data_IF_636435528242
#
_entry.id   IF_636435528242
#
_cell.length_a   1.000
_cell.length_b   1.000
_cell.length_c   1.000
_cell.angle_alpha   90.00
_cell.angle_beta   90.00
_cell.angle_gamma   90.00
#
_symmetry.space_group_name_H-M   'P 1'
#
loop_
_entity.id
_entity.type
_entity.pdbx_description
1 polymer ?
#
# COMPACT_ATOMS: atom_id res chain seq x y z
N UNK A 1 11.48 4.62 -6.13
CA UNK A 1 10.47 5.01 -5.38
C UNK A 1 10.53 3.97 -4.35
N UNK A 2 10.57 5.07 -3.35
CA UNK A 2 10.68 4.61 -1.46
C UNK A 2 10.40 3.31 -1.09
N UNK A 3 8.75 3.45 -1.66
CA UNK A 3 8.50 1.98 -1.00
C UNK A 3 8.40 0.64 -1.26
N UNK A 4 9.58 0.65 -2.48
CA UNK A 4 9.11 -0.51 -2.90
C UNK A 4 9.94 -1.61 -2.48
N UNK A 5 10.67 -1.75 -1.53
CA UNK A 5 11.76 -2.70 -0.67
C UNK A 5 11.44 -2.50 0.66
N UNK A 6 11.38 -3.99 1.45
CA UNK A 6 11.49 -5.67 0.67
C UNK A 6 9.78 -5.06 0.02
N UNK A 7 9.61 -6.33 -1.00
CA UNK A 7 8.05 -6.54 -1.20
C UNK A 7 7.91 -7.56 -0.29
N UNK A 8 6.97 -8.25 0.00
CA UNK A 8 6.25 -9.52 0.66
C UNK A 8 5.07 -10.08 -0.17
N UNK A 9 5.26 -11.29 -0.26
CA UNK A 9 3.50 -12.04 -0.90
C UNK A 9 2.55 -11.61 0.37
N UNK A 10 1.53 -11.29 -0.80
CA UNK A 10 0.40 -10.56 0.24
C UNK A 10 -0.74 -12.06 0.61
N UNK A 11 -0.37 -12.96 1.42
CA UNK A 11 -0.93 -14.04 1.83
C UNK A 11 -1.28 -13.49 3.50
N UNK A 12 -2.31 -14.23 4.09
CA UNK A 12 -2.50 -13.72 5.65
C UNK A 12 -1.48 -14.31 6.83
N UNK A 13 -0.60 -15.06 6.21
CA UNK A 13 0.60 -15.28 7.11
C UNK A 13 1.50 -14.49 7.38
N UNK A 14 1.91 -13.74 5.80
CA UNK A 14 2.96 -12.91 6.09
C UNK A 14 2.64 -11.08 6.10
N UNK A 15 0.96 -11.45 6.11
CA UNK A 15 0.68 -9.84 6.84
C UNK A 15 0.31 -10.00 8.25
N UNK A 16 -0.18 -11.01 8.46
CA UNK A 16 -0.03 -11.23 10.37
C UNK A 16 2.03 -10.39 10.79
N UNK A 17 2.79 -10.73 9.95
CA UNK A 17 3.70 -10.12 10.37
C UNK A 17 4.33 -8.46 10.38
N UNK A 18 3.04 -7.70 9.53
CA UNK A 18 3.54 -6.44 9.26
C UNK A 18 3.20 -5.95 10.69
N UNK A 19 3.87 -4.46 10.43
CA UNK A 19 4.39 -3.61 11.37
C UNK A 19 2.73 -3.21 11.99
N UNK A 20 2.75 -3.09 13.55
CA UNK A 20 1.01 -2.67 14.34
C UNK A 20 1.51 -1.38 14.50
N UNK A 21 2.21 -0.06 13.18
CA UNK A 21 2.09 0.99 13.54
C UNK A 21 1.75 1.78 12.53
N UNK A 22 1.63 2.87 12.43
CA UNK A 22 1.19 4.75 11.36
C UNK A 22 2.24 4.06 10.14
N UNK A 23 1.94 4.17 8.83
CA UNK A 23 2.79 4.82 7.65
C UNK A 23 2.11 4.51 6.98
N UNK A 24 3.04 4.07 5.59
CA UNK A 24 2.64 4.03 4.32
C UNK A 24 2.24 2.58 3.82
N UNK A 25 1.29 1.98 3.10
CA UNK A 25 1.65 0.71 2.33
C UNK A 25 1.31 0.63 0.87
N UNK A 26 2.18 -0.30 0.54
CA UNK A 26 1.92 -0.31 -1.13
C UNK A 26 1.36 -1.55 -1.54
N UNK A 27 0.47 -1.69 -2.79
CA UNK A 27 -0.30 -3.08 -3.07
C UNK A 27 0.40 -3.14 -4.30
N UNK A 28 0.91 -4.35 -4.96
CA UNK A 28 1.71 -4.52 -5.93
C UNK A 28 1.17 -6.16 -7.06
N UNK A 29 1.07 -6.01 -8.18
CA UNK A 29 0.52 -6.72 -9.08
C UNK A 29 1.94 -7.25 -9.81
N UNK A 30 2.60 -8.22 -9.26
CA UNK A 30 3.88 -8.64 -9.73
C UNK A 30 4.98 -7.28 -9.17
N UNK A 31 5.51 -6.62 -10.66
CA UNK A 31 6.47 -5.43 -10.35
C UNK A 31 5.56 -4.20 -10.63
N UNK A 32 4.08 -4.21 -10.98
CA UNK A 32 3.65 -3.19 -10.79
C UNK A 32 3.02 -2.55 -9.57
N UNK A 33 3.02 -1.35 -9.35
CA UNK A 33 2.14 -0.94 -8.29
C UNK A 33 1.16 -0.18 -8.48
N UNK A 34 -0.17 -0.78 -7.81
CA UNK A 34 -1.36 -0.57 -8.26
C UNK A 34 -2.19 0.45 -7.18
N UNK A 35 -1.80 0.34 -5.42
CA UNK A 35 -2.48 1.04 -4.83
C UNK A 35 -0.85 1.83 -3.64
N UNK A 36 -1.63 2.94 -3.29
CA UNK A 36 -0.84 3.20 -2.14
C UNK A 36 -1.92 3.67 -0.84
N UNK A 37 -2.10 3.30 -0.24
CA UNK A 37 -2.84 3.33 1.14
C UNK A 37 -1.99 4.12 2.44
N UNK A 38 -2.84 4.78 3.53
CA UNK A 38 -2.09 5.08 4.58
C UNK A 38 -2.85 4.60 5.64
N UNK A 39 -1.96 4.39 6.98
CA UNK A 39 -2.56 3.95 8.22
C UNK A 39 -2.28 4.69 9.66
N UNK A 40 -2.86 4.61 9.90
CA UNK A 40 -3.04 5.63 11.19
C UNK A 40 -2.62 4.97 12.43
N UNK A 41 -2.37 5.37 13.86
CA UNK A 41 -1.90 4.34 14.70
C UNK A 41 -3.45 3.80 15.29
N UNK A 42 -4.50 4.42 15.08
CA UNK A 42 -5.97 3.28 15.28
C UNK A 42 -6.08 2.24 14.22
N UNK A 43 -5.76 2.29 12.84
CA UNK A 43 -5.99 1.18 12.00
C UNK A 43 -4.41 1.35 11.23
N UNK A 44 -3.68 0.16 11.65
CA UNK A 44 -2.13 0.45 11.73
C UNK A 44 -2.07 -0.33 10.24
N UNK A 45 -0.70 -0.40 9.79
CA UNK A 45 -0.52 -0.97 8.33
C UNK A 45 -1.59 -2.80 8.02
N UNK A 46 -0.48 -3.22 9.45
CA UNK A 46 -1.06 -4.31 9.51
C UNK A 46 -2.94 -4.26 9.09
N UNK A 47 -3.51 -3.83 9.78
CA UNK A 47 -4.64 -3.71 10.11
C UNK A 47 -5.35 -3.04 8.95
N UNK A 48 -5.05 -2.45 8.27
CA UNK A 48 -4.85 -1.67 6.51
C UNK A 48 -4.96 -3.22 5.60
N UNK A 49 -3.50 -3.75 5.88
CA UNK A 49 -3.74 -4.85 5.24
C UNK A 49 -4.41 -6.05 4.87
N UNK A 50 -4.76 -6.12 6.94
CA UNK A 50 -6.05 -7.10 6.72
C UNK A 50 -7.28 -7.16 5.96
N UNK A 51 -7.85 -5.84 6.21
CA UNK A 51 -9.01 -5.58 5.75
C UNK A 51 -8.85 -5.41 4.36
N UNK A 52 -7.77 -5.21 3.25
CA UNK A 52 -7.53 -5.93 2.29
C UNK A 52 -7.85 -6.90 1.35
N UNK A 53 -7.04 -7.62 2.36
CA UNK A 53 -7.01 -8.92 2.11
C UNK A 53 -8.77 -9.80 2.54
N UNK A 54 -8.95 -9.87 3.28
CA UNK A 54 -10.54 -9.87 3.69
C UNK A 54 -11.81 -8.98 2.72
N UNK A 55 -11.57 -8.08 2.18
CA UNK A 55 -12.59 -7.67 1.55
C UNK A 55 -12.29 -8.00 -0.16
N UNK A 56 -11.31 -8.05 -0.26
CA UNK A 56 -11.07 -8.76 -1.94
C UNK A 56 -11.54 -7.75 -2.79
N UNK A 57 -11.42 -5.93 -2.80
CA UNK A 57 -11.27 -5.07 -3.07
C UNK A 57 -11.43 -5.52 -4.75
N UNK A 58 -12.49 -5.25 -5.89
CA UNK A 58 -12.41 -5.55 -7.13
C UNK A 58 -11.15 -5.26 -7.81
N UNK A 59 -10.40 -4.02 -7.84
CA UNK A 59 -9.14 -3.29 -8.57
C UNK A 59 -8.11 -3.81 -7.90
N UNK A 60 -8.15 -4.31 -6.12
CA UNK A 60 -6.83 -5.17 -5.82
C UNK A 60 -6.97 -6.71 -5.63
N UNK A 61 -8.05 -7.15 -6.23
CA UNK A 61 -8.13 -8.63 -6.02
C UNK A 61 -6.60 -9.27 -6.56
N UNK A 62 -6.47 -9.04 -7.59
CA UNK A 62 -5.11 -9.52 -8.07
C UNK A 62 -3.72 -9.05 -7.39
N UNK A 63 -3.63 -8.56 -6.52
CA UNK A 63 -2.45 -7.92 -5.52
C UNK A 63 -1.80 -9.02 -5.50
N UNK A 64 -0.18 -9.41 -5.59
CA UNK A 64 0.06 -10.35 -5.41
C UNK A 64 1.01 -10.09 -4.14
N UNK A 65 1.33 -8.83 -4.01
CA UNK A 65 2.71 -8.76 -2.99
C UNK A 65 2.28 -7.35 -2.41
N UNK A 66 2.90 -6.69 -1.19
CA UNK A 66 2.85 -5.43 -0.38
C UNK A 66 4.13 -5.23 0.04
N UNK A 67 4.03 -4.03 0.13
CA UNK A 67 5.42 -3.35 0.90
C UNK A 67 5.11 -2.31 1.62
N UNK A 68 5.72 -1.80 2.65
CA UNK A 68 5.28 -0.68 3.51
C UNK A 68 6.37 0.71 4.16
N UNK A 69 6.31 1.40 4.71
CA UNK A 69 7.29 2.01 5.29
C UNK A 69 6.25 2.96 6.42
N UNK A 70 7.20 2.69 7.68
CA UNK A 70 6.70 3.80 9.01
C UNK A 70 6.87 4.84 8.25
N UNK A 71 5.80 6.19 9.07
CA UNK A 71 5.62 7.29 8.88
C UNK A 71 4.94 8.03 10.01
N UNK A 72 5.35 8.65 10.70
CA UNK A 72 5.13 9.68 11.80
C UNK A 72 3.65 10.78 11.08
N UNK A 73 4.37 10.73 10.10
CA UNK A 73 3.07 11.76 8.47
C UNK A 73 2.33 11.11 7.35
N UNK A 74 2.09 9.86 7.83
CA UNK A 74 1.09 8.80 6.86
C UNK A 74 0.34 9.86 5.48
N UNK A 75 -0.12 10.93 5.89
CA UNK A 75 -1.01 11.68 5.14
C UNK A 75 0.04 12.58 4.45
N UNK A 76 1.25 12.96 4.81
CA UNK A 76 2.07 13.63 3.61
C UNK A 76 2.65 12.91 2.71
N UNK A 77 3.04 11.58 3.80
CA UNK A 77 4.23 10.66 2.79
C UNK A 77 3.37 10.41 1.66
N UNK A 78 1.57 9.63 1.97
CA UNK A 78 1.50 8.93 0.76
C UNK A 78 1.35 9.99 -0.11
N UNK A 79 1.52 11.23 -0.20
CA UNK A 79 0.82 12.04 -1.14
C UNK A 79 2.34 12.53 -1.49
N UNK A 80 3.56 12.26 -1.07
CA UNK A 80 5.31 12.11 -1.78
C UNK A 80 4.78 11.16 -2.76
N UNK A 81 4.90 10.24 -2.31
CA UNK A 81 4.86 8.72 -2.71
C UNK A 81 3.97 8.83 -4.15
N UNK A 82 2.69 9.10 -4.23
CA UNK A 82 2.18 9.07 -4.91
C UNK A 82 2.04 10.03 -6.24
N UNK A 83 2.87 11.56 -6.22
CA UNK A 83 3.64 12.54 -6.74
C UNK A 83 4.65 12.11 -7.39
N UNK A 84 5.68 11.13 -6.68
CA UNK A 84 7.00 10.29 -7.01
C UNK A 84 5.99 9.65 -8.50
N UNK A 85 4.84 8.62 -8.04
CA UNK A 85 4.71 7.75 -9.21
C UNK A 85 4.09 8.76 -10.24
N UNK A 86 2.89 10.16 -9.88
CA UNK A 86 2.61 10.90 -11.26
C UNK A 86 3.80 11.07 -12.12
N UNK A 87 5.13 11.75 -11.65
CA UNK A 87 5.81 12.40 -12.01
C UNK A 87 6.86 11.14 -13.01
N UNK A 88 6.92 9.85 -12.61
CA UNK A 88 7.35 9.08 -13.29
C UNK A 88 6.51 8.13 -14.65
N UNK A 89 5.18 8.42 -13.79
CA UNK A 89 4.44 7.53 -15.30
C UNK A 89 3.42 8.37 -15.46
N UNK A 90 3.67 9.54 -15.25
CA UNK A 90 2.06 10.71 -16.30
C UNK A 90 0.46 10.08 -15.51
N UNK A 91 0.33 9.12 -14.25
CA UNK A 91 -0.66 9.06 -14.06
C UNK A 91 -0.43 8.24 -12.76
N UNK A 92 -1.54 8.43 -12.04
CA UNK A 92 -2.04 7.84 -10.67
C UNK A 92 -1.55 6.07 -10.75
N UNK A 93 -1.62 5.62 -9.76
CA UNK A 93 -1.63 3.81 -9.61
C UNK A 93 -3.04 3.38 -9.57
N UNK A 94 -3.01 2.67 -10.80
CA UNK A 94 -4.47 2.34 -11.17
C UNK A 94 -5.30 2.34 -9.88
N UNK A 95 -5.46 1.83 -9.21
CA UNK A 95 -6.27 1.28 -8.08
C UNK A 95 -6.66 2.34 -7.02
N UNK A 96 -5.85 3.14 -7.14
CA UNK A 96 -5.93 4.86 -6.30
C UNK A 96 -6.59 5.67 -7.27
N UNK A 97 -6.49 5.63 -8.66
CA UNK A 97 -7.69 6.60 -9.44
C UNK A 97 -8.64 5.91 -9.32
N UNK A 98 -9.24 4.66 -9.41
CA UNK A 98 -10.52 4.15 -8.94
C UNK A 98 -10.85 4.27 -7.58
N UNK A 99 -10.15 4.84 -6.32
CA UNK A 99 -10.56 4.58 -4.99
C UNK A 99 -11.28 5.75 -4.41
N UNK A 100 -11.90 6.83 -5.33
CA UNK A 100 -12.22 8.44 -5.49
C UNK A 100 -13.62 7.99 -4.82
#
# INVERSE_FOLDING_TARGET
MPIRNPKYRLTRAMVEGAPHEAGVFALWEGDELVYVGRASPDASIRAQLLHHLARKCACTVKASHYSWELSLRPATREVEILNEFIAQFGRMPKCNADAA
#
